data_IF_375961874920
#
_entry.id   IF_375961874920
#
_cell.length_a   1.000
_cell.length_b   1.000
_cell.length_c   1.000
_cell.angle_alpha   90.00
_cell.angle_beta   90.00
_cell.angle_gamma   90.00
#
_symmetry.space_group_name_H-M   'P 1'
#
loop_
_entity.id
_entity.type
_entity.pdbx_description
1 polymer ?
#
# COMPACT_ATOMS: atom_id res chain seq x y z
N UNK A 1 60.72 11.28 -63.78
CA UNK A 1 59.42 10.74 -64.29
C UNK A 1 58.87 10.10 -62.42
N UNK A 2 57.65 11.12 -62.49
CA UNK A 2 57.19 11.02 -60.73
C UNK A 2 56.68 9.73 -60.22
N UNK A 3 56.66 9.72 -59.07
CA UNK A 3 55.94 8.08 -58.29
C UNK A 3 54.95 8.86 -57.05
N UNK A 4 53.88 9.30 -57.67
CA UNK A 4 53.17 10.44 -56.64
C UNK A 4 51.42 9.42 -56.81
N UNK A 5 50.85 8.75 -55.89
CA UNK A 5 49.98 7.92 -55.54
C UNK A 5 49.58 6.56 -55.13
N UNK A 6 49.63 6.24 -54.06
CA UNK A 6 49.42 4.93 -53.10
C UNK A 6 49.54 5.10 -51.53
N UNK A 7 48.77 6.59 -51.26
CA UNK A 7 49.04 6.47 -49.52
C UNK A 7 47.44 7.20 -49.42
N UNK A 8 46.59 7.36 -50.57
CA UNK A 8 45.43 7.78 -49.76
C UNK A 8 44.02 6.80 -49.76
N UNK A 9 44.21 5.74 -49.94
CA UNK A 9 42.90 4.81 -49.82
C UNK A 9 42.99 3.83 -48.77
N UNK A 10 43.99 3.57 -47.94
CA UNK A 10 43.91 3.10 -46.57
C UNK A 10 43.63 4.05 -45.02
N UNK A 11 43.77 5.01 -45.23
CA UNK A 11 43.66 6.34 -44.29
C UNK A 11 42.05 6.42 -44.35
N UNK A 12 41.08 6.50 -45.56
CA UNK A 12 39.61 6.64 -45.29
C UNK A 12 38.76 5.43 -45.22
N UNK A 13 39.50 4.16 -45.78
CA UNK A 13 39.35 2.97 -45.27
C UNK A 13 38.93 3.02 -43.15
N UNK A 14 40.44 3.07 -43.03
CA UNK A 14 40.54 2.98 -41.43
C UNK A 14 39.27 4.08 -40.39
N UNK A 15 39.16 5.09 -41.13
CA UNK A 15 38.71 5.75 -40.19
C UNK A 15 37.01 5.29 -40.55
N UNK A 16 36.83 5.00 -41.91
CA UNK A 16 35.20 4.42 -41.86
C UNK A 16 34.84 3.28 -41.03
N UNK A 17 35.83 2.10 -40.94
CA UNK A 17 36.01 1.20 -40.10
C UNK A 17 35.61 1.64 -38.23
N UNK A 18 36.63 2.53 -38.29
CA UNK A 18 36.70 3.36 -36.85
C UNK A 18 35.33 3.70 -36.48
N UNK A 19 34.69 4.44 -37.36
CA UNK A 19 33.47 4.85 -37.24
C UNK A 19 32.23 4.04 -36.53
N UNK A 20 32.13 3.00 -37.69
CA UNK A 20 31.41 1.95 -37.61
C UNK A 20 31.56 1.01 -36.63
N UNK A 21 32.55 0.49 -36.02
CA UNK A 21 33.17 0.03 -34.52
C UNK A 21 32.54 1.06 -33.43
N UNK A 22 32.44 1.98 -33.23
CA UNK A 22 31.97 3.27 -32.37
C UNK A 22 30.95 3.14 -32.14
N UNK A 23 30.07 3.30 -33.49
CA UNK A 23 28.32 3.31 -33.61
C UNK A 23 27.89 1.82 -33.34
N UNK A 24 28.91 1.06 -33.89
CA UNK A 24 28.44 -0.70 -33.32
C UNK A 24 28.22 -0.62 -31.47
N UNK A 25 29.51 -0.05 -31.46
CA UNK A 25 29.91 -0.19 -29.46
C UNK A 25 28.95 0.45 -28.70
N UNK A 26 28.34 1.84 -29.17
CA UNK A 26 27.42 3.03 -28.66
C UNK A 26 25.98 1.81 -29.06
N UNK A 27 25.49 1.05 -30.22
CA UNK A 27 24.23 0.53 -29.82
C UNK A 27 23.96 -0.30 -29.08
N UNK A 28 25.21 -0.95 -28.53
CA UNK A 28 25.47 -2.27 -27.76
C UNK A 28 26.06 -1.84 -26.54
N UNK A 29 25.51 -0.56 -26.20
CA UNK A 29 26.38 -0.05 -24.66
C UNK A 29 27.42 0.14 -24.40
N UNK A 30 28.21 -0.71 -25.38
CA UNK A 30 30.05 -1.10 -24.90
C UNK A 30 30.82 0.15 -24.94
N UNK A 31 29.99 1.88 -25.36
CA UNK A 31 31.23 2.95 -25.10
C UNK A 31 31.50 3.59 -23.90
N UNK A 32 32.37 2.94 -23.32
CA UNK A 32 32.15 4.38 -21.84
C UNK A 32 32.01 5.64 -22.01
N UNK A 33 30.54 6.13 -21.40
CA UNK A 33 30.39 7.22 -21.36
C UNK A 33 30.92 8.39 -19.97
N UNK A 34 31.42 9.08 -20.55
CA UNK A 34 32.27 9.64 -19.13
C UNK A 34 30.95 10.49 -18.38
N UNK A 35 31.28 10.48 -17.02
CA UNK A 35 30.48 10.69 -16.32
C UNK A 35 30.13 12.36 -16.39
N UNK A 36 30.77 12.97 -16.30
CA UNK A 36 31.18 14.15 -17.10
C UNK A 36 30.45 14.75 -18.02
N UNK A 37 30.53 13.77 -19.60
CA UNK A 37 29.56 13.80 -20.39
C UNK A 37 27.96 13.83 -19.97
N UNK A 38 27.94 12.36 -19.07
CA UNK A 38 26.24 12.14 -18.73
C UNK A 38 25.62 13.14 -17.95
N UNK A 39 26.62 13.81 -17.45
CA UNK A 39 26.06 15.04 -16.52
C UNK A 39 25.41 15.90 -16.77
N UNK A 40 26.20 16.21 -18.39
CA UNK A 40 26.24 17.76 -19.31
C UNK A 40 25.18 17.17 -20.27
N UNK A 41 24.66 16.09 -20.61
CA UNK A 41 23.59 15.57 -20.93
C UNK A 41 22.39 15.52 -20.51
N UNK A 42 22.45 15.08 -19.28
CA UNK A 42 21.13 15.21 -18.24
C UNK A 42 21.02 16.71 -18.28
N UNK A 43 21.71 17.54 -17.64
CA UNK A 43 21.64 18.79 -17.26
C UNK A 43 20.80 19.56 -18.34
N UNK A 44 21.32 19.30 -19.49
CA UNK A 44 20.79 19.79 -21.12
C UNK A 44 19.26 19.16 -21.07
N UNK A 45 19.11 18.17 -21.00
CA UNK A 45 17.46 17.42 -20.88
C UNK A 45 16.69 17.11 -20.09
N UNK A 46 17.04 17.95 -19.10
CA UNK A 46 16.24 17.82 -17.87
C UNK A 46 14.35 17.76 -18.16
N UNK A 47 14.28 17.92 -19.28
CA UNK A 47 12.85 17.47 -19.73
C UNK A 47 12.68 15.62 -19.54
N UNK A 48 13.45 15.18 -19.66
CA UNK A 48 13.79 13.73 -19.64
C UNK A 48 13.05 13.48 -18.13
N UNK A 49 13.87 13.77 -16.98
CA UNK A 49 13.02 13.79 -15.67
C UNK A 49 11.99 12.87 -15.22
N UNK A 50 11.08 14.19 -15.50
CA UNK A 50 9.56 13.60 -15.18
C UNK A 50 9.22 12.12 -15.67
N UNK A 51 9.49 11.97 -16.86
CA UNK A 51 9.12 10.39 -17.88
C UNK A 51 10.00 9.20 -17.54
N UNK A 52 11.32 9.71 -16.96
CA UNK A 52 12.39 8.36 -16.14
C UNK A 52 11.51 8.37 -14.61
N UNK A 53 11.41 9.08 -13.95
CA UNK A 53 10.88 9.25 -12.72
C UNK A 53 9.55 8.31 -13.01
N UNK A 54 8.53 8.45 -13.56
CA UNK A 54 7.23 7.93 -14.03
C UNK A 54 8.08 6.14 -14.47
N UNK A 55 8.86 5.80 -14.98
CA UNK A 55 9.22 4.99 -15.59
C UNK A 55 9.60 4.28 -14.25
N UNK A 56 10.90 4.88 -13.33
CA UNK A 56 10.87 4.22 -12.20
C UNK A 56 9.79 3.81 -11.23
N UNK A 57 9.19 4.74 -10.91
CA UNK A 57 8.06 4.65 -9.67
C UNK A 57 7.41 3.57 -10.59
N UNK A 58 6.92 2.72 -12.08
CA UNK A 58 6.14 2.00 -12.63
C UNK A 58 6.94 0.49 -12.66
N UNK A 59 8.25 0.59 -12.68
CA UNK A 59 9.17 -0.28 -12.82
C UNK A 59 8.87 -0.89 -10.77
N UNK A 60 8.71 -0.07 -9.68
CA UNK A 60 8.83 -0.31 -8.50
C UNK A 60 7.12 -1.10 -7.89
N UNK A 61 6.46 0.05 -8.71
CA UNK A 61 4.94 -0.81 -7.87
C UNK A 61 5.36 -2.18 -8.90
N UNK A 62 5.23 -2.03 -10.17
CA UNK A 62 5.14 -3.84 -10.52
C UNK A 62 5.91 -4.70 -10.19
N UNK A 63 7.48 -4.53 -9.35
CA UNK A 63 8.19 -5.26 -8.68
C UNK A 63 6.96 -5.48 -7.44
N UNK A 64 6.87 -4.95 -6.43
CA UNK A 64 6.18 -4.58 -5.03
C UNK A 64 4.83 -5.70 -5.49
N UNK A 65 4.09 -5.21 -6.49
CA UNK A 65 2.68 -6.04 -6.65
C UNK A 65 2.87 -7.72 -7.04
N UNK A 66 4.17 -7.97 -7.48
CA UNK A 66 4.77 -9.29 -8.06
C UNK A 66 5.58 -9.80 -7.03
N UNK A 67 5.64 -8.93 -5.72
CA UNK A 67 6.13 -9.55 -4.14
C UNK A 67 5.15 -9.60 -3.61
N UNK A 68 3.75 -9.03 -3.48
CA UNK A 68 2.81 -9.09 -2.90
C UNK A 68 1.87 -10.30 -3.72
N UNK A 69 1.66 -10.77 -4.41
CA UNK A 69 0.87 -11.76 -5.21
C UNK A 69 1.85 -12.65 -4.60
N UNK A 70 2.91 -12.69 -4.72
CA UNK A 70 4.19 -14.16 -3.45
C UNK A 70 3.34 -14.41 -3.02
N UNK A 71 3.33 -13.19 -2.27
CA UNK A 71 2.86 -13.43 -0.62
C UNK A 71 1.75 -13.49 -0.37
N UNK A 72 0.81 -13.27 -1.34
CA UNK A 72 -0.49 -13.36 -0.75
C UNK A 72 -0.31 -15.17 -1.28
N UNK A 73 -0.05 -15.63 -2.02
CA UNK A 73 -0.15 -17.30 -2.29
C UNK A 73 0.51 -17.58 -0.70
N UNK A 74 1.34 -17.35 -0.52
CA UNK A 74 2.39 -17.74 0.32
C UNK A 74 1.50 -18.02 1.87
N UNK A 75 0.44 -16.46 2.20
CA UNK A 75 -0.13 -16.20 3.08
C UNK A 75 -1.56 -17.01 3.39
N UNK A 76 -1.95 -17.26 1.99
CA UNK A 76 -3.21 -17.81 1.85
C UNK A 76 -3.93 -16.62 2.30
N UNK A 77 -5.51 -16.40 1.76
CA UNK A 77 -6.21 -15.34 1.61
C UNK A 77 -6.79 -15.96 3.33
N UNK A 78 -7.47 -17.07 3.58
CA UNK A 78 -8.11 -17.52 4.83
C UNK A 78 -7.57 -16.08 6.07
N UNK A 79 -5.80 -16.25 5.92
CA UNK A 79 -5.14 -15.50 7.30
C UNK A 79 -5.80 -14.04 7.34
N UNK A 80 -6.16 -13.14 6.13
CA UNK A 80 -6.55 -12.21 6.50
C UNK A 80 -8.12 -11.97 7.08
N UNK A 81 -8.36 -13.17 7.31
CA UNK A 81 -10.04 -13.33 8.08
C UNK A 81 -9.91 -13.81 9.52
N UNK A 82 -8.78 -13.64 9.79
CA UNK A 82 -8.68 -14.33 11.51
C UNK A 82 -9.25 -13.52 12.39
N UNK A 83 -10.43 -14.20 12.90
CA UNK A 83 -10.77 -13.24 13.84
C UNK A 83 -9.94 -12.70 14.95
N UNK A 84 -9.28 -13.65 15.33
CA UNK A 84 -7.99 -13.57 16.48
C UNK A 84 -7.11 -11.76 16.44
N UNK A 85 -7.04 -11.80 15.20
CA UNK A 85 -6.16 -10.71 14.34
C UNK A 85 -7.05 -9.66 14.14
N UNK A 86 -8.36 -9.73 13.45
CA UNK A 86 -9.10 -9.05 12.64
C UNK A 86 -10.39 -8.56 13.06
N UNK A 87 -11.43 -7.66 12.72
CA UNK A 87 -12.69 -7.98 12.85
C UNK A 87 -13.37 -8.48 11.82
N UNK A 88 -13.83 -9.53 11.69
CA UNK A 88 -14.28 -10.14 10.64
C UNK A 88 -15.96 -10.20 10.54
N UNK A 89 -16.64 -9.73 9.58
CA UNK A 89 -18.10 -9.96 9.19
C UNK A 89 -18.97 -10.29 7.79
N UNK A 90 -19.54 -10.27 7.52
CA UNK A 90 -20.34 -10.43 6.38
C UNK A 90 -20.79 -12.30 6.36
N UNK A 91 -20.87 -12.97 4.87
CA UNK A 91 -20.95 -14.11 4.74
C UNK A 91 -19.74 -14.99 4.80
N UNK A 92 -19.22 -16.13 5.44
CA UNK A 92 -17.86 -16.83 5.18
C UNK A 92 -17.90 -17.58 3.53
N UNK A 93 -18.73 -17.41 2.90
CA UNK A 93 -19.08 -18.12 1.75
C UNK A 93 -19.43 -16.78 0.39
N UNK A 94 -19.62 -15.93 1.25
CA UNK A 94 -19.38 -14.39 0.16
C UNK A 94 -18.61 -14.55 -1.26
N UNK A 95 -18.70 -14.40 -1.90
CA UNK A 95 -17.89 -14.37 -3.54
C UNK A 95 -17.02 -12.96 -3.31
N UNK A 96 -17.75 -11.85 -3.14
CA UNK A 96 -17.10 -10.87 -2.83
C UNK A 96 -16.08 -10.95 -1.52
N UNK A 97 -15.11 -10.01 -1.23
CA UNK A 97 -14.06 -9.99 0.28
C UNK A 97 -13.54 -8.66 -0.33
N UNK A 98 -13.54 -7.36 0.82
CA UNK A 98 -12.88 -6.52 1.24
C UNK A 98 -12.06 -6.31 2.54
N UNK A 99 -10.34 -6.75 2.69
CA UNK A 99 -10.13 -6.71 3.55
C UNK A 99 -8.96 -5.02 3.41
N UNK A 100 -9.07 -4.59 4.95
CA UNK A 100 -8.89 -3.27 4.79
C UNK A 100 -7.29 -3.23 6.29
N UNK A 101 -6.42 -3.42 5.66
CA UNK A 101 -5.80 -3.10 6.48
C UNK A 101 -5.28 -0.75 7.27
N UNK A 102 -5.62 -0.55 7.88
CA UNK A 102 -6.30 0.63 8.48
C UNK A 102 -5.00 1.13 9.70
N UNK A 103 -5.01 2.73 10.05
CA UNK A 103 -4.62 3.40 10.87
C UNK A 103 -5.48 4.26 11.54
N UNK A 104 -6.42 4.71 12.67
CA UNK A 104 -7.23 5.06 12.71
C UNK A 104 -6.56 7.12 12.73
N UNK A 105 -5.45 6.98 13.04
CA UNK A 105 -4.90 8.74 12.84
C UNK A 105 -4.17 8.48 11.48
N UNK A 106 -5.05 8.35 10.16
CA UNK A 106 -4.52 7.78 8.92
C UNK A 106 -5.19 8.94 8.42
N UNK A 107 -4.71 10.50 7.05
CA UNK A 107 -5.64 11.07 7.38
C UNK A 107 -5.90 10.49 5.56
N UNK A 108 -5.36 9.54 5.35
CA UNK A 108 -5.96 8.84 3.77
C UNK A 108 -6.96 7.45 4.12
N UNK A 109 -7.12 7.11 5.51
CA UNK A 109 -8.03 6.10 6.35
C UNK A 109 -9.12 6.92 6.07
N UNK A 110 -8.64 8.08 6.85
CA UNK A 110 -10.19 8.94 6.93
C UNK A 110 -10.54 9.23 5.77
N UNK A 111 -9.94 9.48 4.59
CA UNK A 111 -10.52 9.77 3.02
C UNK A 111 -11.28 9.06 2.72
N UNK A 112 -11.17 7.91 3.22
CA UNK A 112 -12.28 6.28 2.44
C UNK A 112 -13.21 5.86 3.43
N UNK A 113 -13.61 6.58 3.93
CA UNK A 113 -14.36 6.09 5.86
C UNK A 113 -16.02 6.17 4.44
N UNK A 114 -16.06 7.46 4.10
CA UNK A 114 -17.41 7.70 3.21
C UNK A 114 -17.72 6.64 1.76
N UNK A 115 -16.90 6.29 1.39
CA UNK A 115 -16.71 4.91 0.57
C UNK A 115 -17.36 3.43 1.50
N UNK A 116 -16.06 3.23 1.76
CA UNK A 116 -16.07 2.02 2.85
C UNK A 116 -17.44 1.84 3.25
N UNK A 117 -17.48 2.98 4.15
CA UNK A 117 -19.23 2.51 5.36
C UNK A 117 -20.09 2.22 4.17
N UNK A 118 -20.63 3.20 3.05
CA UNK A 118 -21.30 2.97 2.33
C UNK A 118 -21.59 1.61 1.70
N UNK A 119 -20.40 1.33 1.11
CA UNK A 119 -20.18 0.27 0.41
C UNK A 119 -20.52 -0.95 1.43
N UNK A 120 -19.65 -0.92 2.80
CA UNK A 120 -20.21 -2.04 4.10
C UNK A 120 -21.62 -1.61 4.16
N UNK A 121 -22.50 -1.07 4.61
CA UNK A 121 -24.19 -0.80 4.64
C UNK A 121 -25.00 -1.56 3.44
N UNK A 122 -24.39 -1.67 2.21
CA UNK A 122 -25.03 -1.63 0.78
C UNK A 122 -24.85 -3.19 0.69
N UNK A 123 -23.52 -3.82 1.25
CA UNK A 123 -23.21 -5.42 1.00
C UNK A 123 -22.91 -6.21 2.06
N UNK A 124 -23.15 -5.78 3.14
CA UNK A 124 -23.02 -6.39 4.36
C UNK A 124 -22.98 -7.79 4.74
N UNK A 125 -24.41 -8.17 3.63
CA UNK A 125 -25.10 -9.45 3.32
C UNK A 125 -24.49 -10.26 2.54
N UNK A 126 -23.49 -9.75 1.60
CA UNK A 126 -23.05 -10.45 0.15
C UNK A 126 -21.78 -10.55 0.34
N UNK A 127 -20.72 -9.66 1.09
CA UNK A 127 -19.77 -9.44 1.17
C UNK A 127 -19.05 -9.66 2.45
N UNK A 128 -17.69 -10.64 2.32
CA UNK A 128 -16.90 -11.04 3.72
C UNK A 128 -16.21 -9.65 3.85
N UNK A 129 -16.03 -9.15 4.93
CA UNK A 129 -15.09 -7.97 5.39
C UNK A 129 -14.26 -8.49 6.25
N UNK A 130 -13.22 -7.91 6.30
CA UNK A 130 -11.94 -7.72 7.59
C UNK A 130 -11.42 -6.53 7.47
N UNK A 131 -11.56 -5.52 8.73
CA UNK A 131 -10.72 -4.69 9.17
C UNK A 131 -9.29 -5.45 9.99
N UNK A 132 -8.38 -5.32 9.84
CA UNK A 132 -7.07 -5.23 10.23
C UNK A 132 -6.07 -3.99 10.77
N UNK A 133 -6.05 -3.75 11.87
CA UNK A 133 -4.96 -3.00 12.46
C UNK A 133 -3.77 -2.98 12.02
N UNK A 134 -3.04 -1.40 11.28
CA UNK A 134 -1.67 -1.43 11.23
C UNK A 134 -1.23 0.02 11.51
N UNK A 135 -1.36 0.17 12.69
CA UNK A 135 -0.97 1.41 13.42
C UNK A 135 0.23 1.84 13.08
N UNK A 136 1.13 2.82 12.16
CA UNK A 136 2.25 2.97 12.00
C UNK A 136 2.85 4.38 13.25
N UNK A 137 3.23 3.84 14.05
CA UNK A 137 3.64 4.61 15.01
C UNK A 137 4.82 5.73 14.59
N UNK A 138 5.42 5.69 13.56
CA UNK A 138 6.41 6.30 13.11
C UNK A 138 6.03 7.73 12.68
N UNK A 139 4.61 7.77 11.64
CA UNK A 139 4.11 8.57 11.46
C UNK A 139 2.78 9.69 12.22
N UNK A 140 1.88 8.35 13.21
CA UNK A 140 0.72 8.76 14.15
C UNK A 140 1.07 8.98 15.22
N UNK A 141 2.17 8.12 16.20
CA UNK A 141 2.70 8.35 17.50
C UNK A 141 1.65 7.47 18.54
N UNK A 142 1.60 7.37 19.44
CA UNK A 142 1.02 6.75 20.64
C UNK A 142 -0.47 6.50 20.66
N UNK A 143 -1.31 7.83 19.50
CA UNK A 143 -2.39 7.80 20.01
C UNK A 143 -3.12 6.37 18.69
N UNK A 144 -2.26 6.43 17.46
CA UNK A 144 -2.90 5.37 16.83
C UNK A 144 -2.57 4.18 17.38
N UNK A 145 -1.92 3.53 18.39
CA UNK A 145 -1.21 2.88 19.00
C UNK A 145 -2.62 2.15 20.26
N UNK A 146 -2.78 3.25 20.62
CA UNK A 146 -3.67 3.54 21.73
C UNK A 146 -5.17 3.48 21.05
N UNK A 147 -5.74 3.86 19.71
CA UNK A 147 -6.78 3.77 18.96
C UNK A 147 -6.68 1.98 18.30
N UNK A 148 -5.89 1.97 17.81
CA UNK A 148 -5.78 0.24 17.37
C UNK A 148 -6.03 -0.67 18.52
N UNK A 149 -5.49 -0.82 19.61
CA UNK A 149 -5.52 -1.43 20.99
C UNK A 149 -7.16 -1.29 21.60
N UNK A 150 -7.93 -0.19 21.07
CA UNK A 150 -9.15 0.03 22.03
C UNK A 150 -10.21 -0.43 21.00
N UNK A 151 -9.54 -0.39 19.34
CA UNK A 151 -10.28 -1.61 18.42
C UNK A 151 -10.53 -2.85 18.57
N UNK A 152 -9.33 -3.29 18.64
CA UNK A 152 -9.12 -4.74 19.00
C UNK A 152 -9.65 -5.15 20.50
N UNK A 153 -9.81 -4.06 21.29
CA UNK A 153 -10.90 -4.59 22.41
C UNK A 153 -12.22 -4.55 22.19
N UNK A 154 -12.73 -3.32 21.49
CA UNK A 154 -14.29 -3.25 20.73
C UNK A 154 -14.88 -4.50 20.01
N UNK A 155 -14.19 -5.56 19.33
CA UNK A 155 -14.37 -6.58 19.09
C UNK A 155 -14.93 -7.48 19.57
N UNK A 156 -14.83 -7.63 21.17
CA UNK A 156 -15.67 -7.85 21.76
C UNK A 156 -16.79 -7.96 21.97
N UNK A 157 -17.72 -6.69 21.99
CA UNK A 157 -18.98 -6.32 21.49
C UNK A 157 -19.53 -5.81 20.30
N UNK A 158 -19.52 -7.22 19.14
CA UNK A 158 -19.48 -7.17 17.64
C UNK A 158 -20.68 -6.42 17.41
N UNK A 159 -22.06 -6.19 17.81
CA UNK A 159 -23.09 -5.81 17.54
C UNK A 159 -22.73 -4.06 17.21
N UNK A 160 -22.11 -3.64 17.99
CA UNK A 160 -21.35 -1.91 17.99
C UNK A 160 -20.06 -1.66 17.39
N UNK A 161 -19.30 -2.78 17.12
CA UNK A 161 -17.54 -2.38 16.74
C UNK A 161 -18.34 -1.66 15.35
N UNK A 162 -18.71 -2.20 14.42
CA UNK A 162 -18.88 -1.33 13.08
C UNK A 162 -19.17 0.57 13.38
N UNK A 163 -20.69 0.71 13.89
CA UNK A 163 -20.58 1.94 14.27
C UNK A 163 -19.59 2.96 14.97
N UNK A 164 -19.02 2.22 15.84
CA UNK A 164 -17.72 2.68 16.95
C UNK A 164 -16.47 2.73 15.71
N UNK A 165 -16.24 2.03 15.10
CA UNK A 165 -15.60 2.07 13.75
C UNK A 165 -15.23 3.21 12.74
N UNK A 166 -16.62 3.17 12.04
CA UNK A 166 -16.65 4.16 11.69
C UNK A 166 -16.91 5.67 12.14
N UNK A 167 -17.03 5.82 13.48
CA UNK A 167 -17.14 6.85 14.22
C UNK A 167 -15.74 7.57 14.65
N UNK A 168 -15.07 6.41 14.86
CA UNK A 168 -13.43 7.14 15.55
C UNK A 168 -12.52 7.04 14.55
N UNK A 169 -12.95 6.63 13.05
CA UNK A 169 -11.57 6.50 12.38
C UNK A 169 -12.52 7.72 11.37
N UNK A 170 -13.35 8.17 11.65
CA UNK A 170 -13.76 9.38 11.07
C UNK A 170 -13.41 11.01 11.66
N UNK A 171 -12.67 11.08 12.93
CA UNK A 171 -12.38 11.86 13.97
C UNK A 171 -11.11 12.84 12.56
N UNK A 172 -11.17 13.99 13.06
CA UNK A 172 -10.49 14.87 12.00
C UNK A 172 -8.96 15.20 13.20
N UNK A 173 -8.79 14.85 14.40
CA UNK A 173 -7.70 15.30 15.20
C UNK A 173 -7.35 13.97 15.93
N UNK A 174 -6.01 13.76 16.18
CA UNK A 174 -5.41 12.75 16.89
C UNK A 174 -6.15 11.89 18.14
N UNK A 175 -6.22 10.68 18.16
CA UNK A 175 -6.95 9.98 19.49
C UNK A 175 -6.56 10.24 20.41
N UNK A 176 -7.64 10.72 21.26
CA UNK A 176 -7.40 10.87 22.70
C UNK A 176 -7.95 9.70 23.26
N UNK A 177 -7.99 9.27 24.68
CA UNK A 177 -8.47 7.85 25.54
C UNK A 177 -9.99 8.40 25.50
N UNK A 178 -10.21 9.83 26.24
CA UNK A 178 -11.36 10.15 25.72
C UNK A 178 -12.10 10.28 24.52
N UNK A 179 -11.83 10.06 23.53
CA UNK A 179 -12.58 10.05 22.26
C UNK A 179 -12.55 8.73 21.99
N UNK A 180 -11.96 7.98 22.02
CA UNK A 180 -12.64 6.39 22.58
C UNK A 180 -13.54 6.29 23.57
N UNK A 181 -13.70 6.95 24.35
CA UNK A 181 -14.66 6.34 25.18
C UNK A 181 -16.28 6.83 24.62
N UNK A 182 -15.45 8.52 24.73
CA UNK A 182 -16.93 9.08 23.79
C UNK A 182 -17.59 8.23 22.18
N UNK A 183 -16.39 7.92 21.68
CA UNK A 183 -17.27 7.03 20.59
C UNK A 183 -17.78 5.77 20.79
N UNK A 184 -17.14 4.99 21.70
CA UNK A 184 -17.58 3.81 21.97
C UNK A 184 -19.22 4.19 22.86
N UNK A 185 -19.13 4.94 23.43
CA UNK A 185 -20.55 5.09 24.28
C UNK A 185 -21.73 5.68 23.58
N UNK A 186 -21.15 6.29 22.20
CA UNK A 186 -21.92 6.95 21.26
C UNK A 186 -22.51 5.73 20.39
N UNK A 187 -21.59 4.84 20.07
CA UNK A 187 -21.89 3.72 19.42
C UNK A 187 -22.81 2.18 20.21
N UNK A 188 -23.51 2.66 21.41
CA UNK A 188 -23.87 1.88 22.40
C UNK A 188 -23.03 0.77 23.05
N UNK A 189 -21.58 0.76 23.44
CA UNK A 189 -20.91 -0.49 23.64
C UNK A 189 -20.96 -0.25 25.42
N UNK A 190 -20.67 -0.99 25.98
CA UNK A 190 -20.33 -1.12 27.02
C UNK A 190 -18.80 -0.23 28.11
N UNK A 191 -18.69 0.86 28.15
CA UNK A 191 -17.23 1.73 27.97
C UNK A 191 -16.65 1.19 29.35
N UNK A 192 -17.38 0.69 30.46
CA UNK A 192 -16.51 -0.26 31.24
C UNK A 192 -15.65 -1.54 30.77
N UNK A 193 -16.22 -2.55 30.11
CA UNK A 193 -16.25 -3.31 29.52
C UNK A 193 -15.55 -3.48 28.65
N UNK A 194 -15.15 -2.29 27.56
CA UNK A 194 -14.01 -1.58 26.84
C UNK A 194 -12.59 -1.70 27.56
N UNK A 195 -12.56 -0.76 28.70
CA UNK A 195 -11.57 -0.12 29.44
C UNK A 195 -11.14 -1.95 29.77
N UNK A 196 -11.62 -2.14 30.41
CA UNK A 196 -11.34 -4.03 31.11
C UNK A 196 -10.43 -4.61 29.81
N UNK A 197 -11.32 -4.44 28.77
CA UNK A 197 -10.88 -5.34 27.32
C UNK A 197 -9.10 -4.88 27.36
N UNK A 198 -9.28 -3.27 26.77
CA UNK A 198 -7.85 -2.60 26.53
C UNK A 198 -6.86 -3.23 27.41
N UNK A 199 -7.22 -3.74 28.91
CA UNK A 199 -5.82 -3.76 29.58
C UNK A 199 -5.40 -5.30 29.34
N UNK A 200 -5.96 -6.33 28.01
CA UNK A 200 -5.89 -7.41 28.39
C UNK A 200 -4.57 -7.67 27.56
N UNK A 201 -3.88 -8.34 28.17
CA UNK A 201 -2.62 -8.40 27.40
C UNK A 201 -2.74 -9.62 25.61
N UNK A 202 -3.81 -9.76 25.72
CA UNK A 202 -3.98 -10.63 24.42
C UNK A 202 -4.68 -9.72 23.42
N UNK A 203 -4.83 -8.44 24.12
CA UNK A 203 -4.93 -7.41 22.93
C UNK A 203 -3.66 -7.00 22.02
N UNK A 204 -2.92 -6.78 22.96
CA UNK A 204 -1.11 -6.59 22.56
C UNK A 204 -0.70 -7.58 21.95
N UNK A 205 -0.82 -8.30 22.01
CA UNK A 205 -0.46 -10.08 21.07
C UNK A 205 -1.19 -10.11 19.70
N UNK A 206 -3.18 -9.57 19.81
CA UNK A 206 -3.38 -9.73 18.71
C UNK A 206 -2.90 -8.28 17.82
N UNK A 207 -2.82 -7.14 18.24
CA UNK A 207 -1.98 -6.23 17.62
C UNK A 207 -0.20 -6.36 17.01
N UNK A 208 -0.13 -7.31 17.88
CA UNK A 208 1.43 -7.46 17.35
C UNK A 208 1.03 -8.39 16.27
N UNK A 209 0.43 -9.15 16.09
CA UNK A 209 0.00 -10.62 15.03
C UNK A 209 -0.51 -9.25 13.75
N UNK A 210 -0.98 -8.64 14.19
CA UNK A 210 -2.38 -7.70 12.44
C UNK A 210 -0.94 -7.29 12.11
N UNK A 211 0.42 -6.48 12.83
CA UNK A 211 1.20 -5.71 12.04
C UNK A 211 2.30 -7.36 11.56
N UNK A 212 2.46 -8.10 12.17
CA UNK A 212 3.43 -9.00 11.71
C UNK A 212 2.78 -9.46 10.18
N UNK A 213 1.72 -9.53 9.99
CA UNK A 213 0.63 -10.26 8.94
C UNK A 213 0.65 -8.87 7.75
N UNK A 214 0.38 -7.80 8.56
CA UNK A 214 0.55 -6.35 7.32
C UNK A 214 2.23 -6.77 6.78
N UNK A 215 3.54 -6.81 7.70
CA UNK A 215 4.82 -6.69 6.92
C UNK A 215 5.22 -8.06 6.03
N UNK A 216 4.20 -9.30 6.42
CA UNK A 216 4.31 -10.51 5.46
C UNK A 216 3.56 -10.41 4.39
N UNK A 217 2.51 -9.86 4.25
CA UNK A 217 1.94 -9.52 3.15
C UNK A 217 2.48 -8.39 2.24
N UNK A 218 3.53 -7.45 2.43
CA UNK A 218 4.33 -6.38 2.01
C UNK A 218 3.23 -5.63 1.62
N UNK A 219 2.49 -4.63 3.00
CA UNK A 219 1.73 -3.79 3.37
C UNK A 219 2.86 -3.04 3.74
N UNK A 220 2.75 -1.86 3.18
CA UNK A 220 4.15 -0.54 4.02
C UNK A 220 2.97 0.57 3.81
N UNK A 221 1.82 0.61 3.95
CA UNK A 221 1.41 1.84 3.97
C UNK A 221 -0.32 1.57 4.34
N UNK A 222 -1.07 2.85 4.65
CA UNK A 222 -2.29 2.77 4.97
C UNK A 222 -3.18 3.70 4.57
N UNK A 223 -4.00 3.70 3.88
CA UNK A 223 -4.82 2.57 3.78
C UNK A 223 -4.21 1.70 2.34
N UNK A 224 -4.12 -0.20 3.10
CA UNK A 224 -4.05 -0.90 2.17
C UNK A 224 -5.21 -1.77 2.13
N UNK A 225 -6.12 -1.53 1.01
CA UNK A 225 -7.15 -2.70 0.45
C UNK A 225 -6.74 -4.22 0.11
N UNK A 226 -7.57 -5.50 0.06
CA UNK A 226 -7.81 -6.13 -0.83
C UNK A 226 -8.88 -6.49 -1.18
N UNK A 227 -8.95 -5.83 -2.40
CA UNK A 227 -10.43 -6.46 -3.03
C UNK A 227 -10.75 -7.55 -3.84
N UNK A 228 -11.00 -8.28 -3.37
CA UNK A 228 -11.31 -9.60 -4.51
C UNK A 228 -9.78 -10.56 -4.22
N UNK A 229 -9.02 -10.16 -3.37
CA UNK A 229 -7.71 -11.03 -3.30
C UNK A 229 -7.11 -10.41 -4.46
N UNK A 230 -7.39 -9.11 -4.86
CA UNK A 230 -6.24 -8.01 -5.21
C UNK A 230 -5.87 -6.51 -4.48
N UNK A 231 -4.62 -6.24 -4.57
CA UNK A 231 -3.63 -5.34 -3.87
C UNK A 231 -4.72 -4.53 -4.60
N UNK A 232 -4.51 -3.07 -3.19
CA UNK A 232 -5.21 -1.78 -3.71
C UNK A 232 -4.60 -0.69 -2.76
N UNK A 233 -3.49 -0.03 -2.29
CA UNK A 233 -2.52 0.40 -1.74
C UNK A 233 -3.48 2.42 -2.20
N UNK A 234 -3.59 2.96 -0.97
CA UNK A 234 -4.31 4.10 -0.80
C UNK A 234 -5.58 4.58 -0.50
N UNK A 235 -6.00 5.30 -0.59
CA UNK A 235 -7.55 5.87 -0.41
C UNK A 235 -8.44 5.17 -1.68
N UNK A 236 -9.43 5.10 -0.86
CA UNK A 236 -10.67 4.53 -2.06
C UNK A 236 -12.01 5.65 -2.07
N UNK A 237 -12.37 5.70 -3.23
CA UNK A 237 -13.87 7.00 -3.32
C UNK A 237 -14.87 5.95 -4.11
N UNK A 238 -16.02 6.14 -3.97
CA UNK A 238 -17.23 5.58 -4.37
C UNK A 238 -16.97 4.87 -5.81
N UNK A 239 -16.82 5.81 -6.61
CA UNK A 239 -16.67 4.87 -8.03
C UNK A 239 -15.50 4.18 -8.15
N UNK A 240 -14.18 4.57 -7.47
CA UNK A 240 -13.53 3.09 -7.64
C UNK A 240 -13.84 1.76 -6.72
N UNK A 241 -13.98 2.40 -5.64
CA UNK A 241 -14.36 1.11 -4.80
C UNK A 241 -15.10 0.19 -5.78
N UNK A 242 -16.64 0.77 -6.12
CA UNK A 242 -17.35 -0.15 -7.07
C UNK A 242 -17.08 -0.62 -8.00
N UNK A 243 -16.29 0.21 -8.38
CA UNK A 243 -15.53 -0.58 -10.10
C UNK A 243 -14.45 -1.84 -9.54
N UNK A 244 -13.78 -1.53 -8.57
CA UNK A 244 -13.04 -2.79 -8.34
C UNK A 244 -13.60 -3.68 -7.77
N UNK A 245 -15.33 -3.65 -7.29
CA UNK A 245 -15.59 -4.89 -6.70
C UNK A 245 -16.42 -5.19 -7.47
N UNK A 246 -16.36 -5.21 -8.77
CA UNK A 246 -16.99 -5.46 -10.01
C UNK A 246 -16.39 -6.79 -10.85
N UNK A 247 -15.18 -6.32 -10.62
CA UNK A 247 -14.22 -6.90 -11.63
C UNK A 247 -14.16 -8.59 -11.38
#
# INVERSE_FOLDING_TARGET
>A
MRPFMLVSAGAVGGALLGVALVLAMARHGLVPINDAQMRNYLMRHADILPAMMNRAQAMEDEKQKIAQNAAMKKIGQAAFFDPAIAFVTGPADAKNSLVEFYDYDCPYCRASVPAVKKYYEAHKNDTRFSFIEFPIKQLHGESAILAAKASLAARRQPAHYMDFHFALLGREEAITQDDIYAEAAFAGMDVNKLKADMADPEVEKALQSSIDLAHKAGVDGTPTFILNGKFRPGALDDETLASEMKS
#
